data_IF_317954931031
#
_entry.id   IF_317954931031
#
_cell.length_a   1.000
_cell.length_b   1.000
_cell.length_c   1.000
_cell.angle_alpha   90.00
_cell.angle_beta   90.00
_cell.angle_gamma   90.00
#
_symmetry.space_group_name_H-M   'P 1'
#
loop_
_entity.id
_entity.type
_entity.pdbx_description
1 polymer ?
#
# COMPACT_ATOMS: atom_id res chain seq x y z
N UNK A 1 21.13 46.45 -25.23
CA UNK A 1 20.63 46.14 -24.36
C UNK A 1 20.37 45.03 -24.91
N UNK A 2 20.89 43.60 -24.90
CA UNK A 2 20.73 42.31 -25.04
C UNK A 2 20.60 41.22 -23.95
N UNK A 3 19.77 40.38 -24.48
CA UNK A 3 18.79 39.89 -23.28
C UNK A 3 18.83 38.36 -23.23
N UNK A 4 18.79 37.65 -21.99
CA UNK A 4 18.88 36.32 -21.63
C UNK A 4 19.44 35.21 -22.27
N UNK A 5 19.85 34.60 -21.17
CA UNK A 5 19.31 33.30 -19.77
C UNK A 5 20.03 32.54 -19.37
N UNK A 6 20.56 32.39 -17.56
CA UNK A 6 21.36 31.83 -16.90
C UNK A 6 20.10 29.77 -16.71
N UNK A 7 20.61 29.83 -17.77
CA UNK A 7 19.95 28.24 -17.64
C UNK A 7 20.14 27.63 -16.00
N UNK A 8 19.50 27.73 -15.39
CA UNK A 8 19.22 26.76 -13.93
C UNK A 8 19.77 25.06 -14.43
N UNK A 9 20.48 24.46 -14.89
CA UNK A 9 20.86 23.06 -14.84
C UNK A 9 20.22 22.87 -13.58
N UNK A 10 18.63 22.31 -13.70
CA UNK A 10 18.56 21.61 -11.91
C UNK A 10 18.29 20.23 -12.62
N UNK A 11 19.27 19.61 -11.72
CA UNK A 11 19.19 17.97 -11.48
C UNK A 11 18.11 17.49 -10.56
N UNK A 12 17.07 17.50 -11.63
CA UNK A 12 16.29 16.23 -11.09
C UNK A 12 16.65 14.93 -11.20
N UNK A 13 17.54 14.51 -9.75
CA UNK A 13 17.90 13.26 -9.43
C UNK A 13 16.60 12.61 -9.43
N UNK A 14 16.25 11.88 -10.74
CA UNK A 14 15.36 11.20 -10.92
C UNK A 14 15.77 9.71 -9.75
N UNK A 15 15.63 9.84 -8.88
CA UNK A 15 15.78 8.38 -7.53
C UNK A 15 14.67 7.16 -8.52
N UNK A 16 15.85 6.38 -9.15
CA UNK A 16 15.69 4.93 -10.45
C UNK A 16 14.99 4.61 -8.74
N UNK A 17 13.71 3.62 -9.13
CA UNK A 17 12.77 2.69 -8.59
C UNK A 17 13.69 1.75 -8.60
N UNK A 18 14.63 1.37 -7.75
CA UNK A 18 14.87 -0.02 -7.78
C UNK A 18 13.83 -0.75 -7.50
N UNK A 19 13.51 -2.23 -8.34
CA UNK A 19 12.35 -2.97 -8.70
C UNK A 19 12.11 -3.42 -6.54
N UNK A 20 11.16 -2.51 -5.59
CA UNK A 20 11.40 -2.99 -4.29
C UNK A 20 10.33 -4.19 -4.48
N UNK A 21 10.87 -5.42 -3.36
CA UNK A 21 10.35 -6.44 -3.17
C UNK A 21 9.00 -5.93 -3.16
N UNK A 22 8.00 -6.26 -3.52
CA UNK A 22 6.46 -5.58 -3.34
C UNK A 22 5.61 -6.59 -3.62
N UNK A 23 4.50 -7.01 -1.93
CA UNK A 23 3.92 -7.92 -2.07
C UNK A 23 2.69 -7.40 -2.87
N UNK A 24 2.10 -8.10 -3.86
CA UNK A 24 0.42 -7.42 -4.39
C UNK A 24 -0.12 -8.88 -4.16
N UNK A 25 -1.33 -8.49 -3.46
CA UNK A 25 -2.41 -9.04 -3.26
C UNK A 25 -3.71 -8.95 -3.63
N UNK A 26 -4.27 -9.74 -4.26
CA UNK A 26 -5.77 -9.36 -4.92
C UNK A 26 -6.92 -9.65 -3.88
N UNK A 27 -7.75 -9.16 -4.27
CA UNK A 27 -8.69 -8.53 -3.06
C UNK A 27 -10.30 -8.58 -4.14
N UNK A 28 -10.49 -9.73 -4.25
CA UNK A 28 -11.93 -10.32 -5.23
C UNK A 28 -12.85 -10.53 -4.89
N UNK A 29 -14.42 -10.24 -5.37
CA UNK A 29 -15.53 -10.68 -5.00
C UNK A 29 -15.98 -11.74 -6.27
N UNK A 30 -16.29 -12.99 -6.02
CA UNK A 30 -16.50 -13.83 -6.54
C UNK A 30 -18.14 -13.60 -6.85
N UNK A 31 -18.63 -13.63 -7.71
CA UNK A 31 -19.99 -13.61 -8.19
C UNK A 31 -20.82 -14.83 -8.09
N UNK A 32 -21.28 -15.01 -7.68
CA UNK A 32 -22.04 -16.76 -7.49
C UNK A 32 -23.07 -16.73 -8.00
N UNK A 33 -23.38 -16.95 -9.44
CA UNK A 33 -24.17 -16.97 -10.69
C UNK A 33 -25.76 -17.59 -9.83
N UNK A 34 -26.34 -17.70 -9.16
CA UNK A 34 -27.81 -18.25 -9.23
C UNK A 34 -28.65 -18.15 -9.76
N UNK A 35 -28.71 -18.81 -11.04
CA UNK A 35 -30.14 -18.62 -12.00
C UNK A 35 -31.46 -17.25 -11.63
N UNK A 36 -30.48 -16.09 -12.27
CA UNK A 36 -31.30 -15.30 -13.47
C UNK A 36 -30.93 -13.60 -13.33
N UNK A 37 -30.57 -14.06 -14.27
CA UNK A 37 -30.39 -12.28 -15.02
C UNK A 37 -28.99 -11.54 -14.69
N UNK A 38 -28.01 -11.62 -14.65
CA UNK A 38 -26.67 -11.09 -14.06
C UNK A 38 -25.75 -11.02 -15.29
N UNK A 39 -26.31 -11.44 -16.59
CA UNK A 39 -25.49 -11.20 -18.04
C UNK A 39 -25.03 -9.54 -17.68
N UNK A 40 -23.86 -8.96 -17.80
CA UNK A 40 -23.36 -7.84 -17.16
C UNK A 40 -22.62 -7.31 -16.57
N UNK A 41 -22.53 -7.72 -15.32
CA UNK A 41 -22.09 -7.33 -14.10
C UNK A 41 -20.72 -7.74 -13.44
N UNK A 42 -19.28 -6.79 -13.71
CA UNK A 42 -18.11 -7.24 -14.33
C UNK A 42 -17.65 -7.64 -12.18
N UNK A 43 -16.87 -8.32 -12.11
CA UNK A 43 -16.49 -9.20 -10.83
C UNK A 43 -15.32 -7.91 -10.41
N UNK A 44 -16.16 -7.12 -8.97
CA UNK A 44 -14.74 -6.03 -8.58
C UNK A 44 -13.37 -6.43 -8.47
N UNK A 45 -12.28 -6.08 -8.73
CA UNK A 45 -10.95 -6.28 -8.54
C UNK A 45 -10.39 -5.45 -7.52
N UNK A 46 -9.69 -5.51 -5.94
CA UNK A 46 -8.93 -4.39 -5.80
C UNK A 46 -7.87 -5.24 -5.36
N UNK A 47 -6.39 -4.38 -5.94
CA UNK A 47 -5.22 -4.89 -5.93
C UNK A 47 -4.34 -4.44 -4.43
N UNK A 48 -4.51 -4.87 -3.51
CA UNK A 48 -3.32 -4.20 -2.33
C UNK A 48 -1.94 -4.18 -2.63
N UNK A 49 -1.54 -3.72 -2.65
CA UNK A 49 0.11 -4.10 -2.40
C UNK A 49 1.01 -2.93 -1.27
N UNK A 50 1.97 -3.87 -0.63
CA UNK A 50 3.13 -3.06 0.35
C UNK A 50 4.22 -3.77 -0.08
N UNK A 51 5.03 -2.75 0.02
CA UNK A 51 6.51 -2.55 -0.19
C UNK A 51 7.23 -3.28 1.29
N UNK A 52 8.49 -4.06 1.11
CA UNK A 52 9.38 -4.49 1.96
C UNK A 52 9.68 -2.93 2.81
N UNK A 53 10.52 -2.61 4.27
CA UNK A 53 10.50 -1.40 4.78
C UNK A 53 12.17 -1.51 4.30
N UNK A 54 12.22 0.13 3.72
CA UNK A 54 13.74 0.18 3.22
C UNK A 54 14.09 2.06 3.93
N UNK A 55 15.22 2.02 4.19
CA UNK A 55 15.78 2.91 4.42
C UNK A 55 15.02 4.25 3.54
N UNK A 56 14.58 5.49 4.64
CA UNK A 56 14.06 6.51 3.69
C UNK A 56 15.11 7.83 4.07
N UNK A 57 16.07 7.49 4.52
CA UNK A 57 17.55 8.77 4.90
C UNK A 57 17.87 8.47 5.96
N UNK A 58 18.53 9.04 6.69
CA UNK A 58 19.50 8.95 7.60
C UNK A 58 19.03 8.43 8.81
N UNK A 59 18.02 8.72 9.67
CA UNK A 59 17.05 7.92 10.28
C UNK A 59 15.97 7.99 10.46
N UNK A 60 15.11 7.29 8.78
CA UNK A 60 14.03 6.70 9.05
C UNK A 60 13.99 5.22 7.87
N UNK A 61 12.95 4.59 8.38
CA UNK A 61 12.15 3.56 7.54
C UNK A 61 11.20 4.02 7.21
N UNK A 62 11.06 3.63 5.94
CA UNK A 62 9.89 3.62 5.09
C UNK A 62 9.01 2.57 4.30
N UNK A 63 7.59 2.06 4.07
CA UNK A 63 6.85 1.43 3.65
C UNK A 63 5.44 2.25 2.59
N UNK A 64 5.82 2.15 1.38
CA UNK A 64 4.57 2.24 0.22
C UNK A 64 4.12 1.59 0.70
N UNK A 65 2.86 2.03 0.50
CA UNK A 65 1.36 1.06 0.59
C UNK A 65 0.50 1.31 -0.18
N UNK A 66 -0.58 0.75 -1.03
CA UNK A 66 -1.59 0.91 -1.88
C UNK A 66 -2.78 0.28 -2.08
N UNK A 67 -3.92 0.87 -2.13
CA UNK A 67 -5.15 -0.28 -2.51
C UNK A 67 -5.98 0.60 -3.75
N UNK A 68 -6.04 -0.15 -4.64
CA UNK A 68 -6.71 -0.14 -5.76
C UNK A 68 -7.67 -0.77 -6.48
N UNK A 69 -8.67 -0.37 -6.74
CA UNK A 69 -9.58 -1.35 -7.37
C UNK A 69 -9.84 -0.43 -8.63
N UNK A 70 -10.13 -2.00 -9.75
CA UNK A 70 -10.37 -1.92 -11.08
C UNK A 70 -12.13 -1.23 -11.64
N UNK A 71 -13.07 -1.50 -10.51
CA UNK A 71 -14.36 -0.63 -10.26
C UNK A 71 -14.34 0.26 -8.53
N UNK A 72 -15.03 1.05 -9.11
CA UNK A 72 -15.38 2.00 -7.36
C UNK A 72 -16.13 1.25 -6.99
N UNK A 73 -15.50 0.85 -5.37
CA UNK A 73 -15.94 0.20 -4.23
C UNK A 73 -16.96 1.57 -3.40
N UNK A 74 -17.40 0.88 -2.16
CA UNK A 74 -18.36 1.46 -1.20
C UNK A 74 -17.49 2.21 -0.15
N UNK A 75 -16.15 1.49 0.04
CA UNK A 75 -15.23 1.73 0.89
C UNK A 75 -13.64 1.50 0.99
N UNK A 76 -12.24 1.72 1.28
CA UNK A 76 -11.36 1.45 1.41
C UNK A 76 -11.09 1.72 2.68
N UNK A 77 -10.62 1.08 3.63
CA UNK A 77 -9.82 1.08 4.91
C UNK A 77 -9.38 0.46 5.55
N UNK A 78 -8.06 0.79 6.28
CA UNK A 78 -7.86 -0.09 6.98
C UNK A 78 -6.30 0.35 8.00
N UNK A 79 -5.62 -0.44 8.05
CA UNK A 79 -4.11 -0.06 9.37
C UNK A 79 -3.03 -0.78 8.38
N UNK A 80 -1.93 0.17 8.95
CA UNK A 80 -0.71 -0.18 8.32
C UNK A 80 0.51 0.04 9.22
N UNK A 81 1.57 -0.79 9.51
CA UNK A 81 2.94 -0.94 10.49
C UNK A 81 3.89 -1.36 10.25
N UNK A 82 5.12 -1.14 10.76
CA UNK A 82 6.18 -1.75 10.46
C UNK A 82 6.84 -2.26 11.91
N UNK A 83 7.20 -3.82 11.53
CA UNK A 83 7.24 -4.34 12.92
C UNK A 83 8.98 -4.91 12.66
N UNK A 84 9.44 -5.26 13.58
CA UNK A 84 10.51 -5.75 13.96
C UNK A 84 10.49 -7.59 14.50
N UNK A 85 11.30 -8.02 13.55
CA UNK A 85 11.16 -9.46 13.37
C UNK A 85 10.24 -9.74 14.77
N UNK A 86 10.65 -10.59 15.91
CA UNK A 86 9.48 -11.35 16.37
C UNK A 86 9.07 -10.64 17.32
N UNK A 87 8.70 -9.34 17.52
CA UNK A 87 7.97 -8.40 18.23
C UNK A 87 6.62 -8.20 17.90
N UNK A 88 5.92 -8.67 19.09
CA UNK A 88 4.65 -8.30 18.49
C UNK A 88 3.77 -7.01 18.43
N UNK A 89 4.24 -5.80 19.10
CA UNK A 89 4.26 -4.60 18.95
C UNK A 89 5.25 -4.28 18.03
N UNK A 90 4.42 -2.68 16.88
CA UNK A 90 4.99 -2.49 16.09
C UNK A 90 5.77 -1.74 16.44
N UNK A 91 7.07 -0.84 15.41
CA UNK A 91 8.04 0.03 15.77
C UNK A 91 7.29 1.31 16.15
N UNK A 92 7.70 1.72 17.30
CA UNK A 92 7.12 2.93 18.47
C UNK A 92 5.91 2.59 18.81
N UNK A 93 5.18 1.29 18.59
CA UNK A 93 4.15 1.13 19.00
C UNK A 93 2.99 2.34 18.76
N UNK A 94 3.06 2.37 17.08
CA UNK A 94 2.51 2.85 16.27
C UNK A 94 1.81 2.47 15.36
N UNK A 95 0.41 2.17 14.75
CA UNK A 95 0.05 2.14 13.36
C UNK A 95 -0.57 3.34 12.74
N UNK A 96 -0.46 3.33 11.05
CA UNK A 96 -1.27 4.84 10.67
C UNK A 96 -2.61 3.91 10.22
N UNK A 97 -3.47 4.42 10.47
CA UNK A 97 -5.10 4.69 9.89
C UNK A 97 -4.64 5.04 8.43
N UNK A 98 -5.79 4.51 7.25
CA UNK A 98 -5.85 5.43 6.40
C UNK A 98 -7.30 4.71 5.84
N UNK A 99 -7.62 5.76 5.21
CA UNK A 99 -9.03 5.86 4.56
C UNK A 99 -8.97 6.64 2.63
N UNK A 100 -8.98 5.96 1.72
CA UNK A 100 -8.97 5.71 0.50
C UNK A 100 -9.90 6.25 -0.41
N UNK A 101 -11.48 6.52 0.57
CA UNK A 101 -12.60 6.45 -0.09
C UNK A 101 -13.01 5.19 -0.76
N UNK A 102 -13.81 5.56 -2.40
CA UNK A 102 -14.19 4.63 -3.23
C UNK A 102 -13.26 3.85 -4.45
N UNK A 103 -12.30 4.76 -4.59
CA UNK A 103 -11.32 4.15 -5.75
C UNK A 103 -10.05 3.95 -5.64
N UNK A 104 -9.64 4.36 -4.74
CA UNK A 104 -8.65 3.85 -3.82
C UNK A 104 -7.53 4.78 -3.69
N UNK A 105 -5.91 4.60 -3.14
CA UNK A 105 -5.19 5.37 -3.16
C UNK A 105 -4.08 4.62 -2.74
N UNK A 106 -2.20 5.47 -1.86
CA UNK A 106 -1.55 5.27 -2.15
C UNK A 106 -0.77 6.31 -1.15
N UNK A 107 -0.15 5.84 -0.17
CA UNK A 107 0.81 6.18 0.96
C UNK A 107 1.69 5.74 1.38
N UNK A 108 2.60 6.41 2.16
CA UNK A 108 3.72 5.96 2.67
C UNK A 108 3.80 5.95 4.56
N UNK A 109 4.05 4.92 4.70
CA UNK A 109 4.46 4.46 6.50
C UNK A 109 5.87 4.90 6.95
N UNK A 110 6.48 6.16 7.44
CA UNK A 110 7.55 5.78 8.11
C UNK A 110 7.59 6.09 9.38
N UNK A 111 8.44 5.17 9.73
CA UNK A 111 9.29 5.75 11.38
C UNK A 111 10.59 6.16 11.53
N UNK A 112 11.16 6.77 12.49
CA UNK A 112 12.07 6.41 13.72
C UNK A 112 12.95 4.93 12.61
N UNK A 113 14.52 5.28 12.58
CA UNK A 113 14.74 4.21 11.76
C UNK A 113 15.39 3.44 13.32
N UNK A 114 14.96 2.21 12.69
CA UNK A 114 15.08 0.99 13.82
C UNK A 114 16.37 -0.05 12.94
N UNK A 115 17.37 -0.35 13.35
CA UNK A 115 18.04 -1.55 12.85
C UNK A 115 17.63 -2.98 13.18
N UNK A 116 17.62 -3.85 12.09
CA UNK A 116 17.20 -5.18 12.24
C UNK A 116 16.77 -5.82 11.03
N UNK A 117 15.75 -6.96 11.50
CA UNK A 117 14.89 -7.30 10.59
C UNK A 117 13.45 -6.93 10.95
N UNK A 118 13.45 -5.97 9.78
CA UNK A 118 11.94 -5.45 9.81
C UNK A 118 10.88 -5.90 8.59
N UNK A 119 9.71 -6.05 8.87
CA UNK A 119 8.92 -5.80 7.85
C UNK A 119 7.51 -5.23 7.77
N UNK A 120 6.78 -5.00 6.85
CA UNK A 120 5.37 -4.38 6.90
C UNK A 120 4.18 -5.52 7.28
N UNK A 121 3.00 -4.80 7.45
CA UNK A 121 2.10 -5.45 7.85
C UNK A 121 0.81 -4.44 7.14
N UNK A 122 -0.38 -4.67 6.54
CA UNK A 122 -1.71 -3.86 6.64
C UNK A 122 -2.24 -4.99 6.25
N UNK A 123 -3.71 -4.36 7.60
CA UNK A 123 -4.69 -4.80 6.86
C UNK A 123 -5.87 -3.91 6.51
N UNK A 124 -6.32 -4.14 5.09
CA UNK A 124 -7.48 -4.03 4.56
C UNK A 124 -8.42 -4.51 4.33
N UNK A 125 -9.39 -3.36 4.58
CA UNK A 125 -11.39 -3.68 4.46
C UNK A 125 -11.54 -2.85 3.51
N UNK A 126 -11.99 -3.41 2.58
CA UNK A 126 -12.88 -3.50 1.44
C UNK A 126 -14.17 -3.42 1.22
N UNK A 127 -15.14 -2.85 0.75
CA UNK A 127 -16.62 -2.67 0.95
C UNK A 127 -17.39 -2.79 -0.55
N UNK A 128 -17.51 -4.09 -1.34
CA UNK A 128 -18.12 -3.81 -2.29
C UNK A 128 -19.35 -3.52 -2.68
N UNK A 129 -19.53 -2.72 -3.91
CA UNK A 129 -21.07 -2.21 -4.00
C UNK A 129 -22.17 -3.25 -4.47
N UNK A 130 -21.10 -4.43 -5.09
CA UNK A 130 -22.69 -5.54 -5.33
C UNK A 130 -22.18 -7.47 -5.49
N UNK A 131 -22.23 -8.10 -5.24
CA UNK A 131 -21.73 -9.55 -5.86
C UNK A 131 -21.56 -9.82 -4.04
N UNK A 132 -21.45 -11.39 -3.55
CA UNK A 132 -21.00 -11.55 -2.36
C UNK A 132 -19.12 -12.37 -2.74
N UNK A 133 -18.57 -11.84 -0.93
CA UNK A 133 -18.69 -10.97 -0.54
C UNK A 133 -18.90 -9.91 -0.35
N UNK A 134 -19.52 -9.13 0.20
CA UNK A 134 -20.15 -7.26 0.31
C UNK A 134 -18.57 -6.52 0.64
N UNK A 135 -17.90 -7.44 1.67
CA UNK A 135 -17.04 -7.10 2.19
C UNK A 135 -15.92 -7.68 2.80
N UNK A 136 -14.24 -7.77 2.18
CA UNK A 136 -13.13 -8.36 2.40
C UNK A 136 -12.33 -7.93 3.48
N UNK A 137 -12.13 -8.14 4.67
CA UNK A 137 -11.34 -7.85 5.69
C UNK A 137 -9.85 -8.50 5.30
N UNK A 138 -9.05 -8.27 5.47
CA UNK A 138 -7.46 -9.58 5.22
C UNK A 138 -6.24 -8.74 5.47
N UNK A 139 -5.35 -9.56 6.13
CA UNK A 139 -4.03 -8.95 6.80
C UNK A 139 -3.01 -8.99 5.56
N UNK A 140 -2.24 -8.68 4.94
CA UNK A 140 -0.60 -8.55 4.42
C UNK A 140 -0.01 -8.53 5.13
N UNK A 141 1.31 -9.28 4.81
CA UNK A 141 2.84 -9.48 5.20
C UNK A 141 3.51 -8.93 4.20
N UNK A 142 5.02 -8.42 4.05
CA UNK A 142 5.91 -7.84 3.07
C UNK A 142 6.64 -9.07 3.77
N UNK A 143 7.42 -9.59 2.96
CA UNK A 143 8.99 -10.28 3.33
C UNK A 143 9.55 -9.48 4.54
N UNK A 144 10.23 -9.91 5.19
CA UNK A 144 11.45 -9.31 6.49
C UNK A 144 12.80 -8.64 5.49
N UNK A 145 13.18 -7.32 5.63
CA UNK A 145 14.10 -6.72 5.13
C UNK A 145 15.28 -6.74 6.17
N UNK A 146 16.44 -6.59 6.07
CA UNK A 146 17.55 -6.30 6.74
C UNK A 146 17.74 -4.88 6.98
N UNK A 147 17.37 -4.07 7.47
CA UNK A 147 17.88 -2.52 8.06
C UNK A 147 19.35 -2.19 8.50
N UNK A 148 20.02 -1.76 8.35
CA UNK A 148 20.61 -0.61 9.14
C UNK A 148 20.64 0.53 8.95
N UNK A 149 20.51 1.33 10.27
CA UNK A 149 20.72 2.63 10.05
C UNK A 149 22.00 2.43 11.62
#
# INVERSE_FOLDING_TARGET
MLAMAVLATGAASASASESRAATKHLISQTITNDARGTAGIAATTCTANLTTPVRAGASEVASDYSVTCDQEVTGIAGFVAIFRGNESAPLGNTVDQFNFGTMGGGEQIKRPCASGLLYAAMRAVVIFKTGEPKMIDRTFFTPAARIAC
#
